data_IF_766983151136
#
_entry.id   IF_766983151136
#
_cell.length_a   1.000
_cell.length_b   1.000
_cell.length_c   1.000
_cell.angle_alpha   90.00
_cell.angle_beta   90.00
_cell.angle_gamma   90.00
#
_symmetry.space_group_name_H-M   'P 1'
#
loop_
_entity.id
_entity.type
_entity.pdbx_description
1 polymer ?
#
# COMPACT_ATOMS: atom_id res chain seq x y z
N UNK A 1 -19.51 -6.25 3.34
CA UNK A 1 -18.64 -6.68 4.33
C UNK A 1 -17.82 -5.82 4.79
N UNK A 2 -17.51 -4.93 5.80
CA UNK A 2 -17.08 -3.70 6.10
C UNK A 2 -15.10 -3.81 5.97
N UNK A 3 -14.32 -3.51 5.38
CA UNK A 3 -13.48 -4.07 5.29
C UNK A 3 -12.21 -2.67 6.55
N UNK A 4 -12.11 -2.48 7.28
CA UNK A 4 -11.19 -2.28 8.62
C UNK A 4 -10.25 -0.88 7.35
N UNK A 5 -9.92 0.00 7.59
CA UNK A 5 -9.76 0.70 7.06
C UNK A 5 -8.53 1.27 7.74
N UNK A 6 -7.70 0.77 8.54
CA UNK A 6 -6.90 0.96 10.02
C UNK A 6 -5.55 0.92 9.56
N UNK A 7 -5.51 0.29 7.86
CA UNK A 7 -3.82 0.22 7.27
C UNK A 7 -3.74 1.42 7.17
N UNK A 8 -2.68 2.35 7.90
CA UNK A 8 -1.83 3.21 7.74
C UNK A 8 -2.61 4.55 7.36
N UNK A 9 -2.54 5.92 7.67
CA UNK A 9 -2.64 6.99 6.87
C UNK A 9 -2.44 6.81 5.56
N UNK A 10 -0.86 6.19 4.68
CA UNK A 10 -1.02 6.36 3.23
C UNK A 10 -2.08 5.39 2.59
N UNK A 11 -2.53 4.25 3.07
CA UNK A 11 -4.10 4.00 3.09
C UNK A 11 -4.80 4.53 2.12
N UNK A 12 -5.50 5.72 2.65
CA UNK A 12 -6.22 6.67 2.48
C UNK A 12 -5.76 7.36 1.41
N UNK A 13 -4.49 7.39 0.62
CA UNK A 13 -4.34 8.33 -0.32
C UNK A 13 -4.53 7.29 -1.55
N UNK A 14 -4.30 6.18 -1.71
CA UNK A 14 -4.63 4.71 -2.11
C UNK A 14 -5.89 5.46 -2.13
N UNK A 15 -6.73 4.95 -1.16
CA UNK A 15 -8.38 5.02 -1.76
C UNK A 15 -8.57 6.12 -2.38
N UNK A 16 -7.84 7.63 -2.49
CA UNK A 16 -8.58 8.34 -3.32
C UNK A 16 -8.56 8.07 -4.62
N UNK A 17 -7.10 7.68 -5.20
CA UNK A 17 -6.72 7.36 -6.15
C UNK A 17 -7.35 6.24 -6.56
N UNK A 18 -7.96 4.84 -6.24
CA UNK A 18 -8.03 3.36 -6.24
C UNK A 18 -9.96 3.99 -6.71
N UNK A 19 -10.50 4.40 -5.35
CA UNK A 19 -11.63 4.34 -5.61
C UNK A 19 -12.15 4.04 -4.44
N UNK A 20 -13.62 3.48 -4.17
CA UNK A 20 -13.48 2.86 -2.97
C UNK A 20 -13.68 1.64 -3.11
N UNK A 21 -14.37 0.87 -3.57
CA UNK A 21 -14.50 -0.13 -4.03
C UNK A 21 -13.40 -1.38 -4.08
N UNK A 22 -12.14 -0.48 -4.91
CA UNK A 22 -11.03 -1.46 -5.54
C UNK A 22 -10.05 -1.03 -4.47
N UNK A 23 -9.96 -0.13 -3.58
CA UNK A 23 -9.41 -0.04 -2.79
C UNK A 23 -9.89 -1.14 -1.56
N UNK A 24 -11.19 -1.03 -1.48
CA UNK A 24 -11.73 -2.35 -0.51
C UNK A 24 -11.27 -3.51 -0.56
N UNK A 25 -11.21 -3.87 -1.88
CA UNK A 25 -11.53 -5.41 -2.46
C UNK A 25 -9.91 -5.68 -2.42
N UNK A 26 -8.92 -4.45 -2.87
CA UNK A 26 -7.37 -5.05 -2.74
C UNK A 26 -7.00 -4.80 -1.15
N UNK A 27 -7.57 -4.10 -0.42
CA UNK A 27 -7.05 -4.45 1.58
C UNK A 27 -7.83 -5.89 1.64
N UNK A 28 -8.86 -6.21 1.57
CA UNK A 28 -9.31 -7.29 1.74
C UNK A 28 -8.41 -8.70 0.85
N UNK A 29 -7.93 -8.33 -0.29
CA UNK A 29 -6.79 -9.40 -0.70
C UNK A 29 -5.59 -9.43 0.00
N UNK A 30 -5.37 -8.25 0.16
CA UNK A 30 -3.72 -8.25 0.70
C UNK A 30 -3.70 -8.56 2.53
N UNK A 31 -4.91 -9.40 2.71
CA UNK A 31 -5.32 -9.37 4.42
C UNK A 31 -5.18 -11.11 4.64
N UNK A 32 -4.47 -11.46 5.55
CA UNK A 32 -4.85 -13.01 6.01
C UNK A 32 -5.64 -12.94 7.41
N UNK A 33 -7.00 -12.89 7.11
CA UNK A 33 -7.47 -13.58 8.74
C UNK A 33 -7.50 -14.23 9.56
N UNK A 34 -7.00 -14.75 10.56
CA UNK A 34 -7.06 -15.73 11.20
C UNK A 34 -8.03 -15.82 12.64
N UNK A 35 -9.14 -16.47 12.77
CA UNK A 35 -10.20 -16.49 13.35
C UNK A 35 -9.42 -16.97 15.17
N UNK A 36 -9.48 -16.33 16.06
CA UNK A 36 -8.96 -16.81 17.09
C UNK A 36 -10.28 -17.39 18.54
N UNK A 37 -9.84 -18.03 19.47
CA UNK A 37 -10.91 -18.71 20.14
C UNK A 37 -10.84 -17.78 21.54
N UNK A 38 -10.36 -16.95 21.48
CA UNK A 38 -10.37 -15.47 22.72
C UNK A 38 -11.79 -15.31 22.74
N UNK A 39 -12.42 -14.97 24.15
CA UNK A 39 -13.45 -15.23 24.30
C UNK A 39 -13.92 -13.48 25.15
N UNK A 40 -13.07 -12.77 25.25
CA UNK A 40 -12.84 -11.65 25.86
C UNK A 40 -11.83 -10.91 25.61
N UNK A 41 -12.04 -9.34 25.48
CA UNK A 41 -10.72 -8.08 25.84
C UNK A 41 -10.17 -8.39 26.07
N UNK A 42 -10.37 -8.48 27.83
CA UNK A 42 -9.66 -8.67 28.67
C UNK A 42 -8.51 -10.18 28.38
N UNK A 43 -8.97 -11.16 28.38
CA UNK A 43 -8.34 -12.54 27.88
C UNK A 43 -7.51 -12.28 26.80
N UNK A 44 -8.19 -11.31 25.84
CA UNK A 44 -6.74 -11.83 24.41
C UNK A 44 -5.61 -11.08 24.85
N UNK A 45 -6.03 -9.33 25.27
CA UNK A 45 -4.94 -8.41 26.20
C UNK A 45 -3.89 -9.60 27.02
N UNK A 46 -4.25 -9.80 27.75
CA UNK A 46 -3.43 -10.89 29.07
C UNK A 46 -2.73 -12.04 28.95
N UNK A 47 -2.80 -12.48 27.58
CA UNK A 47 -2.77 -14.19 26.84
C UNK A 47 -1.56 -13.28 26.24
N UNK A 48 -1.71 -12.20 25.02
CA UNK A 48 -0.75 -11.83 23.92
C UNK A 48 0.46 -10.68 24.99
N UNK A 49 -0.01 -10.25 26.20
CA UNK A 49 1.24 -9.74 26.80
C UNK A 49 1.54 -10.65 27.31
N UNK A 50 1.65 -12.00 27.87
CA UNK A 50 2.04 -12.98 28.69
C UNK A 50 3.05 -13.80 27.93
N UNK A 51 2.80 -13.49 26.23
CA UNK A 51 3.41 -14.03 24.97
C UNK A 51 4.55 -12.93 24.78
N UNK A 52 4.89 -12.08 25.64
CA UNK A 52 5.67 -11.02 25.21
C UNK A 52 5.78 -9.90 24.60
N UNK A 53 4.20 -9.52 24.32
CA UNK A 53 3.89 -8.66 23.23
C UNK A 53 3.17 -7.45 23.70
N UNK A 54 3.02 -6.66 23.05
CA UNK A 54 2.24 -5.32 23.57
C UNK A 54 0.64 -5.71 22.56
N UNK A 55 -0.27 -5.21 23.47
CA UNK A 55 -1.71 -5.09 23.03
C UNK A 55 -2.21 -3.56 23.48
N UNK A 56 -2.09 -2.54 22.33
CA UNK A 56 -2.43 -1.49 22.76
C UNK A 56 -3.49 -1.17 21.87
N UNK A 57 -4.48 -0.82 22.89
CA UNK A 57 -6.13 -0.19 22.08
C UNK A 57 -6.25 0.71 21.36
N UNK A 58 -6.70 0.28 20.16
CA UNK A 58 -7.06 1.38 18.61
C UNK A 58 -8.35 0.99 18.46
N UNK A 59 -8.97 2.41 19.09
CA UNK A 59 -10.58 2.19 18.47
C UNK A 59 -10.88 0.95 19.11
N UNK A 60 -11.85 0.71 18.20
CA UNK A 60 -12.49 -1.06 18.21
C UNK A 60 -11.48 -2.24 18.32
N UNK A 61 -10.04 -1.86 18.06
CA UNK A 61 -8.99 -2.88 17.97
C UNK A 61 -7.91 -2.83 19.03
N UNK A 62 -7.40 -3.97 18.54
CA UNK A 62 -6.40 -3.75 19.70
C UNK A 62 -4.76 -3.98 18.58
N UNK A 63 -3.49 -3.50 18.95
CA UNK A 63 -2.55 -3.85 18.13
C UNK A 63 -1.78 -4.14 18.65
N UNK A 64 -0.90 -4.83 17.91
CA UNK A 64 0.29 -5.90 18.40
C UNK A 64 1.39 -5.38 17.51
N UNK A 65 2.72 -5.34 17.87
CA UNK A 65 3.70 -5.44 17.52
C UNK A 65 4.63 -6.49 17.22
N UNK A 66 4.80 -7.47 16.27
CA UNK A 66 5.83 -8.41 16.27
C UNK A 66 7.36 -7.72 16.57
N UNK A 67 7.72 -6.41 16.19
CA UNK A 67 8.85 -5.66 16.51
C UNK A 67 8.61 -4.38 15.85
N UNK A 68 9.39 -3.58 16.18
CA UNK A 68 9.66 -1.87 15.80
C UNK A 68 8.72 -1.82 14.35
N UNK A 69 8.98 -2.01 13.35
CA UNK A 69 8.39 -2.32 11.99
C UNK A 69 7.41 -3.29 11.55
N UNK A 70 7.14 -3.77 12.17
CA UNK A 70 6.16 -4.77 12.00
C UNK A 70 4.49 -4.93 12.64
N UNK A 71 3.98 -4.75 12.43
CA UNK A 71 2.60 -5.17 13.16
C UNK A 71 1.16 -5.78 12.52
N UNK A 72 0.62 -5.91 13.92
CA UNK A 72 -0.98 -6.20 13.10
C UNK A 72 -2.12 -6.06 14.07
N UNK A 73 -3.57 -6.18 13.60
CA UNK A 73 -4.50 -6.05 13.97
C UNK A 73 -5.33 -7.13 14.48
N UNK A 74 -5.95 -7.09 16.39
CA UNK A 74 -7.06 -8.06 16.66
C UNK A 74 -8.30 -6.72 16.46
N UNK A 75 -9.19 -7.89 15.75
CA UNK A 75 -10.68 -6.90 15.64
C UNK A 75 -11.64 -8.08 16.05
N UNK A 76 -13.17 -7.50 16.37
CA UNK A 76 -14.05 -8.01 16.78
C UNK A 76 -14.64 -8.22 15.52
N UNK A 77 -15.15 -9.42 14.65
CA UNK A 77 -15.93 -9.90 13.90
C UNK A 77 -16.99 -10.97 13.84
N UNK A 78 -17.94 -10.82 14.26
CA UNK A 78 -19.22 -11.60 14.51
C UNK A 78 -19.02 -12.53 16.01
N UNK A 79 -18.67 -11.05 16.82
CA UNK A 79 -18.06 -11.67 17.86
C UNK A 79 -16.93 -12.43 18.26
N UNK A 80 -16.51 -12.82 17.37
CA UNK A 80 -15.09 -13.67 17.23
C UNK A 80 -14.08 -12.19 17.43
N UNK A 81 -12.92 -12.60 18.11
CA UNK A 81 -11.37 -11.82 17.68
C UNK A 81 -10.69 -12.37 16.51
N UNK A 82 -10.43 -11.84 15.91
CA UNK A 82 -9.64 -12.30 14.18
C UNK A 82 -7.96 -11.43 14.41
N UNK A 83 -7.34 -11.76 14.23
CA UNK A 83 -5.86 -11.59 13.81
C UNK A 83 -5.64 -11.03 12.71
N UNK A 84 -5.70 -10.17 12.06
CA UNK A 84 -5.76 -9.49 10.63
C UNK A 84 -4.35 -9.20 9.78
N UNK A 85 -3.52 -10.48 9.66
CA UNK A 85 -2.28 -10.51 9.37
C UNK A 85 -2.26 -9.85 8.06
N UNK A 86 -1.22 -9.17 7.25
CA UNK A 86 -1.01 -9.39 5.88
C UNK A 86 -0.21 -10.28 4.89
N UNK A 87 -0.74 -10.68 3.98
CA UNK A 87 0.00 -11.57 3.16
C UNK A 87 1.44 -11.56 2.97
N UNK A 88 1.85 -10.14 3.29
CA UNK A 88 3.25 -9.74 3.03
C UNK A 88 3.87 -9.97 3.78
N UNK A 89 3.58 -9.55 5.15
CA UNK A 89 4.53 -10.00 6.05
C UNK A 89 5.19 -11.01 6.40
N UNK A 90 6.60 -11.38 6.86
CA UNK A 90 6.99 -12.81 7.02
C UNK A 90 6.17 -13.82 7.91
N UNK A 91 5.87 -14.90 7.11
CA UNK A 91 5.51 -16.08 7.28
C UNK A 91 6.41 -16.36 8.92
N UNK A 92 7.41 -16.33 8.67
CA UNK A 92 8.57 -16.39 10.06
C UNK A 92 7.81 -16.04 11.35
N UNK A 93 7.95 -14.41 11.20
CA UNK A 93 6.49 -13.38 12.61
C UNK A 93 6.03 -14.31 12.67
N UNK A 94 4.91 -14.48 11.87
CA UNK A 94 3.36 -15.06 12.43
C UNK A 94 3.77 -16.34 12.94
N UNK A 95 4.57 -17.18 12.76
CA UNK A 95 4.70 -18.58 12.93
C UNK A 95 5.17 -18.18 14.15
N UNK A 96 6.67 -17.82 14.66
CA UNK A 96 7.36 -16.84 16.02
C UNK A 96 5.85 -17.35 16.71
N UNK A 97 5.21 -15.62 16.42
CA UNK A 97 3.80 -15.31 17.29
C UNK A 97 3.02 -16.17 17.69
N UNK A 98 2.40 -16.98 16.82
CA UNK A 98 1.50 -18.13 16.94
C UNK A 98 2.04 -18.89 17.68
N UNK A 99 2.99 -19.63 17.68
CA UNK A 99 3.62 -20.66 18.52
C UNK A 99 4.02 -20.21 20.16
N UNK A 100 4.52 -18.64 20.37
CA UNK A 100 4.79 -18.00 22.14
C UNK A 100 2.98 -17.80 22.42
N UNK A 101 2.12 -17.33 21.45
CA UNK A 101 0.51 -17.49 21.77
C UNK A 101 0.09 -18.23 22.56
N UNK A 102 0.19 -19.70 22.13
CA UNK A 102 -0.36 -20.78 22.15
C UNK A 102 0.32 -21.56 23.88
N UNK A 103 1.79 -21.21 23.56
CA UNK A 103 2.45 -21.67 24.79
C UNK A 103 1.98 -20.91 25.98
N UNK A 104 1.45 -19.39 25.83
CA UNK A 104 1.43 -18.89 27.07
C UNK A 104 0.01 -18.73 27.51
N UNK A 105 -1.30 -19.33 26.18
CA UNK A 105 -2.20 -20.14 26.16
C UNK A 105 -2.39 -21.29 26.99
N UNK A 106 -1.85 -21.58 26.65
CA UNK A 106 -1.72 -23.35 27.28
C UNK A 106 -2.82 -24.15 26.31
N UNK A 107 -3.14 -23.90 25.62
CA UNK A 107 -4.03 -24.22 23.77
C UNK A 107 -3.93 -23.63 22.61
N UNK A 108 -4.30 -24.09 21.36
CA UNK A 108 -3.89 -23.73 20.48
C UNK A 108 -5.34 -22.46 20.49
N UNK A 109 -4.77 -21.41 20.47
CA UNK A 109 -5.80 -20.41 19.90
C UNK A 109 -6.04 -20.16 18.50
N UNK A 110 -5.84 -20.38 17.75
CA UNK A 110 -6.07 -20.27 16.24
C UNK A 110 -6.91 -21.29 15.95
N UNK A 111 -8.60 -21.36 15.10
CA UNK A 111 -8.74 -22.86 14.72
C UNK A 111 -8.43 -23.35 13.75
N UNK A 112 -7.97 -24.77 13.77
CA UNK A 112 -7.14 -25.47 12.78
C UNK A 112 -7.84 -25.83 11.70
N UNK A 113 -9.08 -25.42 11.15
CA UNK A 113 -10.56 -25.31 9.90
C UNK A 113 -9.52 -24.22 9.04
N UNK A 114 -8.39 -23.59 8.97
CA UNK A 114 -7.79 -22.80 7.89
C UNK A 114 -6.08 -23.08 8.20
N UNK A 115 -5.80 -24.02 9.23
CA UNK A 115 -3.95 -23.97 9.34
C UNK A 115 -4.02 -25.26 8.47
N UNK A 116 -4.91 -27.00 7.79
CA UNK A 116 -4.88 -27.08 6.77
C UNK A 116 -4.47 -27.28 5.72
N UNK A 117 -4.20 -26.06 5.18
CA UNK A 117 -3.56 -25.89 4.12
C UNK A 117 -2.54 -25.21 4.00
N UNK A 118 -1.69 -25.13 4.88
CA UNK A 118 0.05 -24.97 5.62
C UNK A 118 0.62 -25.97 5.75
N UNK A 119 0.17 -27.10 5.95
CA UNK A 119 1.02 -28.30 6.22
C UNK A 119 1.53 -29.43 4.99
N UNK A 120 0.77 -29.31 3.89
CA UNK A 120 0.99 -30.30 2.82
C UNK A 120 1.20 -29.18 1.34
N UNK A 121 1.74 -28.09 1.13
CA UNK A 121 2.48 -28.01 0.07
C UNK A 121 3.75 -27.16 0.41
N UNK A 122 4.87 -27.88 -0.58
CA UNK A 122 5.80 -27.19 -0.85
C UNK A 122 6.88 -27.20 0.40
N UNK A 123 7.68 -28.35 0.41
CA UNK A 123 8.96 -28.38 0.43
C UNK A 123 9.97 -27.38 -0.31
N UNK A 124 10.52 -27.01 -0.23
CA UNK A 124 11.94 -26.06 -1.31
C UNK A 124 11.14 -25.04 -1.95
N UNK A 125 10.54 -23.94 -2.34
CA UNK A 125 10.75 -22.90 -2.49
C UNK A 125 10.15 -21.78 -1.28
N UNK A 126 11.48 -20.59 -1.74
CA UNK A 126 10.87 -19.40 -0.64
C UNK A 126 9.82 -18.95 -1.58
N UNK A 127 8.98 -18.45 -2.03
CA UNK A 127 8.07 -17.96 -3.17
C UNK A 127 8.65 -15.97 -2.83
N UNK A 128 9.20 -15.82 -3.76
CA UNK A 128 9.72 -14.07 -3.66
C UNK A 128 8.09 -13.70 -3.64
N UNK A 129 8.24 -12.83 -2.19
CA UNK A 129 7.05 -11.98 -2.07
C UNK A 129 6.47 -11.19 -3.22
N UNK A 130 5.77 -11.18 -3.68
CA UNK A 130 5.27 -10.53 -5.34
C UNK A 130 3.81 -9.53 -4.52
N UNK A 131 3.72 -8.28 -4.51
CA UNK A 131 3.00 -7.53 -4.67
C UNK A 131 2.59 -7.00 -5.76
N UNK A 132 1.18 -7.16 -5.78
CA UNK A 132 0.61 -5.68 -6.84
C UNK A 132 -0.13 -4.87 -6.26
N UNK A 133 0.64 -3.15 -6.47
CA UNK A 133 -0.41 -2.13 -6.56
C UNK A 133 -0.54 -1.16 -7.71
N UNK A 134 -1.81 -0.89 -7.46
CA UNK A 134 -2.71 0.08 -8.57
C UNK A 134 -2.30 1.28 -8.20
N UNK A 135 -1.69 2.03 -9.07
CA UNK A 135 -1.47 3.42 -9.45
C UNK A 135 -2.14 4.50 -9.93
N UNK A 136 -1.88 5.73 -10.20
CA UNK A 136 -2.69 6.67 -11.02
C UNK A 136 -1.69 7.03 -12.23
N UNK A 137 -0.97 6.12 -12.18
CA UNK A 137 0.43 6.51 -13.62
C UNK A 137 -0.01 5.58 -14.59
N UNK A 138 -0.51 6.90 -15.37
CA UNK A 138 -0.37 6.30 -16.84
C UNK A 138 0.15 6.63 -18.23
N UNK A 139 1.59 7.56 -18.18
CA UNK A 139 2.73 8.17 -19.05
C UNK A 139 4.03 7.49 -18.40
N UNK A 140 4.20 6.18 -19.10
CA UNK A 140 5.39 5.92 -18.43
C UNK A 140 6.95 6.85 -18.43
N UNK A 141 6.72 7.59 -19.69
CA UNK A 141 7.92 8.23 -19.89
C UNK A 141 7.71 9.68 -18.41
N UNK A 142 6.49 10.18 -18.36
CA UNK A 142 6.62 11.08 -17.09
C UNK A 142 7.57 10.38 -15.78
N UNK A 143 6.55 9.09 -15.63
CA UNK A 143 6.90 8.77 -14.39
C UNK A 143 8.69 7.79 -14.51
N UNK A 144 9.13 7.81 -16.05
CA UNK A 144 10.55 7.63 -15.76
C UNK A 144 11.49 8.97 -15.21
N UNK A 145 10.43 10.15 -15.48
CA UNK A 145 11.49 11.69 -15.28
C UNK A 145 11.60 11.72 -13.78
N UNK A 146 10.55 11.44 -13.03
CA UNK A 146 9.95 11.37 -11.92
C UNK A 146 10.64 10.64 -11.01
N UNK A 147 11.40 9.08 -11.56
CA UNK A 147 11.88 8.43 -10.77
C UNK A 147 13.17 8.83 -11.11
N UNK A 148 13.95 9.28 -12.10
CA UNK A 148 15.05 9.69 -12.19
C UNK A 148 15.56 11.00 -11.09
N UNK A 149 14.52 12.24 -10.97
CA UNK A 149 14.06 13.20 -10.28
C UNK A 149 14.44 12.97 -8.88
N UNK A 150 13.62 11.59 -8.38
CA UNK A 150 13.94 10.96 -7.04
C UNK A 150 14.72 10.36 -6.14
N UNK A 151 16.11 10.32 -7.76
CA UNK A 151 17.13 9.55 -7.38
C UNK A 151 17.17 8.20 -7.03
N UNK A 152 15.58 7.66 -8.05
CA UNK A 152 15.52 6.20 -7.63
C UNK A 152 15.96 5.10 -9.05
N UNK A 153 17.26 4.62 -8.94
CA UNK A 153 17.23 4.16 -10.33
C UNK A 153 16.31 3.38 -10.93
N UNK A 154 16.19 3.58 -12.54
CA UNK A 154 15.06 2.73 -13.14
C UNK A 154 16.14 2.49 -14.15
N UNK A 155 15.42 1.14 -14.64
CA UNK A 155 15.93 0.74 -16.09
C UNK A 155 14.21 0.32 -16.58
N UNK A 156 14.64 0.85 -18.22
CA UNK A 156 13.57 0.78 -19.27
C UNK A 156 14.36 -0.82 -19.88
N UNK A 157 12.64 -1.70 -19.94
CA UNK A 157 13.04 -3.03 -20.27
C UNK A 157 12.54 -3.07 -21.55
N UNK A 158 13.00 -4.16 -22.84
CA UNK A 158 12.11 -4.03 -23.80
C UNK A 158 10.96 -4.15 -24.50
N UNK A 159 10.27 -4.53 -23.05
CA UNK A 159 8.66 -4.92 -23.35
C UNK A 159 7.86 -3.71 -22.46
N UNK A 160 8.62 -2.43 -22.46
CA UNK A 160 8.25 -1.05 -21.89
C UNK A 160 8.07 -1.40 -20.56
N UNK A 161 8.32 -2.29 -19.55
CA UNK A 161 8.04 -2.08 -18.81
C UNK A 161 9.17 -1.82 -17.68
N UNK A 162 9.15 -0.59 -16.82
CA UNK A 162 9.92 0.29 -16.09
C UNK A 162 10.41 -1.03 -14.25
N UNK A 163 11.93 -0.98 -14.39
CA UNK A 163 12.13 -2.06 -13.19
C UNK A 163 13.35 -1.16 -12.39
N UNK A 164 12.98 -0.79 -11.11
CA UNK A 164 13.79 0.06 -10.29
C UNK A 164 13.93 -0.72 -9.38
N UNK A 165 15.36 -0.63 -8.87
CA UNK A 165 15.94 -1.34 -7.38
C UNK A 165 15.48 -0.43 -6.13
N UNK A 166 14.69 -0.44 -4.79
CA UNK A 166 14.30 0.11 -3.52
C UNK A 166 15.04 -0.70 -2.59
N UNK A 167 15.74 -0.96 -1.80
CA UNK A 167 16.94 -1.44 -0.79
C UNK A 167 17.00 -2.37 -1.35
N UNK A 168 16.12 -3.70 -0.58
CA UNK A 168 16.00 -4.91 -0.48
C UNK A 168 14.87 -5.51 -1.22
N UNK A 169 13.96 -4.45 -1.89
CA UNK A 169 12.85 -4.58 -2.89
C UNK A 169 12.97 -4.32 -4.71
N UNK A 170 12.57 -5.03 -5.93
CA UNK A 170 13.02 -4.50 -6.53
C UNK A 170 11.16 -3.82 -7.30
N UNK A 171 10.62 -2.92 -7.61
CA UNK A 171 9.44 -3.11 -8.81
C UNK A 171 9.64 -2.46 -9.84
N UNK A 172 8.61 -2.96 -10.09
CA UNK A 172 8.35 -3.39 -11.58
C UNK A 172 7.33 -2.70 -12.19
N UNK A 173 7.09 -1.29 -12.98
CA UNK A 173 6.05 -0.85 -13.49
C UNK A 173 5.47 -1.34 -14.44
N UNK A 174 4.06 -1.69 -14.70
CA UNK A 174 3.60 -2.47 -16.08
C UNK A 174 2.81 -2.21 -16.46
N UNK A 175 2.31 -1.60 -17.33
CA UNK A 175 1.22 -1.32 -18.22
C UNK A 175 0.67 -1.98 -19.14
N UNK A 176 -0.68 -2.51 -18.61
CA UNK A 176 -1.18 -3.79 -19.30
C UNK A 176 -2.03 -3.30 -20.44
N UNK A 177 -2.47 -2.43 -21.03
CA UNK A 177 -2.61 -2.08 -22.06
C UNK A 177 -1.90 -0.35 -22.35
N UNK A 178 -2.27 -0.40 -23.60
CA UNK A 178 -1.53 0.95 -24.07
C UNK A 178 -2.12 2.20 -23.64
N UNK A 179 -1.62 3.30 -23.17
CA UNK A 179 -2.53 4.30 -22.42
C UNK A 179 -3.49 3.82 -21.44
N UNK A 180 -2.94 2.61 -20.89
CA UNK A 180 -3.12 2.25 -19.57
C UNK A 180 -2.89 2.54 -18.07
N UNK A 181 -3.78 2.81 -17.50
CA UNK A 181 -2.85 2.83 -15.47
C UNK A 181 -1.67 1.54 -15.89
N UNK A 182 -0.83 2.27 -15.41
CA UNK A 182 0.42 1.34 -14.90
C UNK A 182 0.57 0.86 -13.14
N UNK A 183 0.53 -0.29 -13.58
CA UNK A 183 0.39 -1.23 -11.83
C UNK A 183 1.91 -1.26 -11.02
N UNK A 184 2.11 -1.13 -10.21
CA UNK A 184 3.44 -2.07 -9.55
C UNK A 184 3.39 -2.92 -9.12
N UNK A 185 4.14 -3.79 -9.75
CA UNK A 185 4.52 -5.28 -9.16
C UNK A 185 5.59 -5.24 -8.35
N UNK A 186 5.90 -5.38 -6.76
CA UNK A 186 6.76 -5.35 -5.50
C UNK A 186 7.18 -6.60 -5.56
N UNK A 187 8.46 -7.09 -5.51
CA UNK A 187 8.98 -8.19 -5.32
C UNK A 187 10.62 -7.94 -4.60
N UNK A 188 10.48 -9.01 -3.27
CA UNK A 188 11.55 -8.47 -2.26
C UNK A 188 10.92 -8.24 -0.80
N UNK A 189 11.85 -8.37 0.38
CA UNK A 189 11.73 -8.26 1.52
C UNK A 189 11.62 -6.93 2.40
N UNK A 190 11.29 -6.04 2.00
CA UNK A 190 11.37 -4.86 2.48
C UNK A 190 9.95 -4.42 3.04
N UNK A 191 10.06 -3.65 3.88
CA UNK A 191 8.66 -3.33 4.49
C UNK A 191 7.71 -2.95 3.96
N UNK A 192 6.39 -3.13 4.18
CA UNK A 192 5.29 -2.57 3.46
C UNK A 192 5.07 -1.06 3.37
N UNK A 193 5.54 -0.33 4.86
CA UNK A 193 5.21 0.83 5.04
C UNK A 193 5.95 1.69 3.92
N UNK A 194 6.90 1.08 4.32
CA UNK A 194 8.87 1.92 3.12
C UNK A 194 8.16 2.04 1.73
N UNK A 195 7.62 0.87 1.35
CA UNK A 195 7.17 0.66 0.10
C UNK A 195 6.02 1.86 -0.44
N UNK A 196 5.16 1.63 0.55
CA UNK A 196 3.77 2.73 0.41
C UNK A 196 4.33 4.24 0.28
N UNK A 197 5.28 4.38 1.76
CA UNK A 197 5.70 5.74 1.53
C UNK A 197 6.31 6.20 0.77
N UNK A 198 7.20 5.33 -0.39
CA UNK A 198 8.09 5.82 -1.63
C UNK A 198 6.74 5.85 -2.60
N UNK A 199 6.27 4.90 -3.11
CA UNK A 199 4.85 4.80 -3.80
C UNK A 199 4.22 6.11 -3.99
N UNK A 200 4.03 7.01 -2.60
CA UNK A 200 3.11 7.89 -2.42
C UNK A 200 3.82 9.13 -2.52
N UNK A 201 5.21 9.26 -2.11
CA UNK A 201 6.22 10.58 -2.72
C UNK A 201 5.58 10.21 -4.36
N UNK A 202 6.19 9.27 -4.60
CA UNK A 202 5.89 9.22 -6.59
C UNK A 202 4.80 9.79 -6.88
N UNK A 203 4.10 9.55 -6.62
CA UNK A 203 2.29 9.65 -6.50
C UNK A 203 2.18 11.63 -6.17
N UNK A 204 2.92 11.47 -5.53
CA UNK A 204 2.66 13.25 -5.33
C UNK A 204 3.62 13.88 -6.17
N UNK A 205 4.59 13.62 -7.13
CA UNK A 205 5.61 14.28 -7.91
C UNK A 205 5.45 13.85 -9.08
N UNK A 206 4.34 12.48 -9.67
CA UNK A 206 3.61 12.43 -10.54
C UNK A 206 2.74 13.68 -11.08
N UNK A 207 1.79 13.71 -9.57
CA UNK A 207 0.77 14.75 -10.02
C UNK A 207 1.31 16.14 -10.66
N UNK A 208 2.54 16.76 -9.42
CA UNK A 208 2.87 17.77 -10.02
C UNK A 208 2.83 18.24 -11.21
N UNK A 209 3.90 16.71 -11.65
CA UNK A 209 4.76 16.98 -13.16
C UNK A 209 3.28 16.99 -14.35
N UNK A 210 2.23 16.11 -14.10
CA UNK A 210 0.79 16.30 -14.79
C UNK A 210 -0.14 17.74 -14.83
N UNK A 211 0.35 18.51 -14.00
CA UNK A 211 -0.61 19.62 -13.53
C UNK A 211 0.89 20.37 -14.23
N UNK A 212 1.88 20.51 -14.15
CA UNK A 212 3.03 21.39 -14.79
C UNK A 212 2.73 21.40 -16.72
N UNK A 213 2.91 20.30 -16.94
CA UNK A 213 2.67 19.57 -18.43
C UNK A 213 1.31 20.17 -18.80
N UNK A 214 0.24 20.19 -18.45
CA UNK A 214 -0.99 20.56 -18.29
C UNK A 214 -1.49 22.04 -19.03
N UNK A 215 -0.62 22.81 -17.87
CA UNK A 215 -0.61 24.50 -17.52
C UNK A 215 0.32 24.54 -18.74
N UNK A 216 1.41 24.12 -19.39
CA UNK A 216 2.51 24.36 -20.68
C UNK A 216 1.26 24.18 -21.80
N UNK A 217 0.81 23.25 -21.85
CA UNK A 217 -0.29 22.87 -23.09
C UNK A 217 -1.33 23.27 -23.48
N UNK A 218 -1.91 24.16 -21.86
CA UNK A 218 -3.04 25.11 -21.92
C UNK A 218 -2.41 26.40 -22.49
N UNK A 219 -1.11 26.85 -22.01
CA UNK A 219 -0.51 28.17 -22.71
C UNK A 219 -0.37 28.02 -24.02
N UNK A 220 0.29 27.09 -24.47
CA UNK A 220 0.77 26.97 -26.00
C UNK A 220 -0.54 27.32 -26.66
N UNK A 221 -1.53 26.33 -26.33
CA UNK A 221 -3.21 26.59 -27.10
C UNK A 221 -3.56 27.77 -27.08
N UNK A 222 -3.35 28.92 -25.58
CA UNK A 222 -4.10 30.04 -25.26
C UNK A 222 -3.35 31.03 -26.74
N UNK A 223 -1.75 30.83 -26.67
CA UNK A 223 -1.34 31.35 -27.51
C UNK A 223 -1.54 31.28 -29.35
N UNK A 224 -1.67 30.16 -29.62
CA UNK A 224 -2.51 29.83 -30.56
C UNK A 224 -3.59 30.02 -31.29
N UNK A 225 -4.46 30.68 -30.19
CA UNK A 225 -6.13 30.99 -30.31
C UNK A 225 -5.65 32.62 -29.86
N UNK A 226 -4.59 33.04 -30.03
CA UNK A 226 -4.39 34.25 -30.05
C UNK A 226 -4.71 34.86 -28.46
N UNK A 227 -4.89 34.43 -27.45
CA UNK A 227 -4.61 34.75 -26.25
C UNK A 227 -3.29 34.89 -25.56
N UNK A 228 -3.05 35.80 -24.90
CA UNK A 228 -1.86 35.92 -23.81
C UNK A 228 -2.22 35.91 -22.27
N UNK A 229 -0.99 35.13 -22.14
CA UNK A 229 -1.08 35.25 -20.13
C UNK A 229 -0.63 36.05 -19.62
N UNK A 230 -1.28 36.53 -19.00
CA UNK A 230 -1.49 37.89 -18.18
C UNK A 230 -0.98 37.67 -16.62
N UNK A 231 -1.46 36.56 -16.08
CA UNK A 231 -1.13 36.10 -14.77
C UNK A 231 -0.89 34.40 -14.66
N UNK A 232 -0.36 34.10 -13.98
CA UNK A 232 -0.16 32.55 -13.29
C UNK A 232 0.18 32.93 -11.61
N UNK A 233 -1.20 32.02 -11.09
CA UNK A 233 -0.68 32.13 -9.93
C UNK A 233 -1.10 30.77 -9.00
N UNK A 234 -0.29 30.08 -8.24
CA UNK A 234 -0.55 28.98 -7.31
C UNK A 234 -1.50 29.65 -5.87
N UNK A 235 -2.82 28.82 -5.96
CA UNK A 235 -3.65 28.86 -4.87
C UNK A 235 -3.33 28.20 -3.42
N UNK A 236 -3.57 28.46 -2.97
CA UNK A 236 -3.83 28.10 -1.19
C UNK A 236 -4.20 26.25 -1.35
N UNK A 237 -4.70 26.08 -2.50
CA UNK A 237 -5.52 24.71 -2.29
C UNK A 237 -4.81 24.10 -3.73
N UNK A 238 -3.40 24.32 -4.17
CA UNK A 238 -2.73 24.22 -5.34
C UNK A 238 -3.09 23.92 -6.18
N UNK A 239 -4.49 24.80 -6.94
CA UNK A 239 -4.56 24.87 -8.20
C UNK A 239 -4.22 25.87 -8.53
N UNK A 240 -4.03 25.72 -9.84
CA UNK A 240 -3.10 27.37 -11.12
C UNK A 240 -4.34 27.66 -11.66
N UNK A 241 -4.37 29.12 -11.01
CA UNK A 241 -5.24 30.08 -11.80
C UNK A 241 -3.92 31.17 -12.89
N UNK A 242 -4.59 30.98 -14.30
CA UNK A 242 -4.35 31.57 -15.07
C UNK A 242 -5.16 32.38 -15.85
N UNK A 243 -4.47 33.72 -15.75
CA UNK A 243 -5.85 35.00 -16.09
C UNK A 243 -5.47 35.07 -17.95
N UNK A 244 -6.08 34.77 -18.56
CA UNK A 244 -6.04 34.94 -20.11
C UNK A 244 -6.27 36.16 -20.49
N UNK A 245 -5.66 37.41 -21.16
CA UNK A 245 -6.05 38.51 -22.18
C UNK A 245 -6.31 37.93 -23.68
N UNK A 246 -7.28 38.68 -24.61
CA UNK A 246 -7.81 38.82 -25.54
C UNK A 246 -6.71 39.67 -26.47
N UNK A 247 -5.71 39.46 -27.39
CA UNK A 247 -5.52 39.98 -28.29
C UNK A 247 -6.78 40.74 -29.25
N UNK A 248 -7.44 41.95 -29.01
CA UNK A 248 -8.38 42.40 -29.92
C UNK A 248 -7.46 42.64 -31.38
#
# INVERSE_FOLDING_TARGET
MSVSLTMIPVALALRVVMGKEKFESWVASSQRPQISNFKSRRELTSIVQLAGYDAIPYGSSIKTHFNEKNFFFWELRDGKWVAVFTKYDASQHIDVFIRKLNEAAGRNVFSDKQAADILQTESMHVPERRALFPTNFSDTYLLEQVLKENAIPCQRQADGTLVSSLHSAELRFIQHRPNGVIDVEVTGQESMRTIFHQLSVLDENYRKHIQQETVTKVKERAEEKGFLVEEEMVLPDESILLTLRVEG
#
